data_IF_649546482710
#
_entry.id   IF_649546482710
#
_cell.length_a   1.000
_cell.length_b   1.000
_cell.length_c   1.000
_cell.angle_alpha   90.00
_cell.angle_beta   90.00
_cell.angle_gamma   90.00
#
_symmetry.space_group_name_H-M   'P 1'
#
loop_
_entity.id
_entity.type
_entity.pdbx_description
1 polymer ?
#
# COMPACT_ATOMS: atom_id res chain seq x y z
N UNK A 1 -33.53 -15.31 15.23
CA UNK A 1 -33.19 -15.68 13.56
C UNK A 1 -31.88 -16.58 13.31
N UNK A 2 -32.23 -18.01 13.85
CA UNK A 2 -31.26 -18.72 13.65
C UNK A 2 -32.10 -19.39 12.12
N UNK A 3 -30.82 -19.23 10.79
CA UNK A 3 -31.20 -19.72 9.84
C UNK A 3 -30.31 -21.32 10.00
N UNK A 4 -31.16 -22.44 9.65
CA UNK A 4 -29.86 -23.72 9.42
C UNK A 4 -29.43 -23.91 8.34
N UNK A 5 -28.70 -23.12 8.70
CA UNK A 5 -27.41 -23.10 6.93
C UNK A 5 -26.83 -24.19 6.85
N UNK A 6 -27.34 -25.78 5.84
CA UNK A 6 -26.46 -26.88 5.39
C UNK A 6 -25.55 -26.57 4.15
N UNK A 7 -24.40 -25.90 3.99
CA UNK A 7 -23.23 -25.93 3.12
C UNK A 7 -22.55 -26.99 2.75
N UNK A 8 -22.47 -27.51 1.98
CA UNK A 8 -21.29 -28.64 1.20
C UNK A 8 -20.09 -27.47 1.07
N UNK A 9 -18.95 -28.04 1.91
CA UNK A 9 -17.55 -27.39 1.30
C UNK A 9 -16.46 -28.19 1.26
N UNK A 10 -15.43 -27.86 0.76
CA UNK A 10 -14.20 -28.54 0.68
C UNK A 10 -13.14 -28.37 1.91
N UNK A 11 -12.64 -28.90 2.75
CA UNK A 11 -12.00 -28.79 3.75
C UNK A 11 -10.01 -27.88 3.07
N UNK A 12 -10.59 -27.00 3.70
CA UNK A 12 -8.66 -26.28 3.34
C UNK A 12 -7.53 -27.66 3.71
N UNK A 13 -7.79 -28.34 4.57
CA UNK A 13 -6.26 -29.40 4.79
C UNK A 13 -6.75 -30.57 4.78
N UNK A 14 -7.75 -31.58 4.47
CA UNK A 14 -7.76 -32.81 3.93
C UNK A 14 -8.27 -32.83 2.36
N UNK A 15 -8.84 -31.68 1.89
CA UNK A 15 -9.25 -31.58 0.60
C UNK A 15 -10.94 -32.60 0.51
N UNK A 16 -11.45 -33.20 1.68
CA UNK A 16 -12.50 -33.98 1.81
C UNK A 16 -13.77 -32.77 1.68
N UNK A 17 -14.73 -33.04 1.77
CA UNK A 17 -16.42 -32.33 1.03
C UNK A 17 -16.75 -32.95 2.46
N UNK A 18 -17.48 -31.52 3.12
CA UNK A 18 -18.17 -31.19 4.60
C UNK A 18 -19.30 -31.05 4.13
N UNK A 19 -20.11 -30.84 5.38
CA UNK A 19 -21.43 -29.94 5.57
C UNK A 19 -20.98 -29.07 6.63
N UNK A 20 -20.78 -27.90 6.30
CA UNK A 20 -20.72 -26.45 7.02
C UNK A 20 -22.40 -25.96 7.66
N UNK A 21 -22.05 -25.57 9.14
CA UNK A 21 -23.76 -25.41 9.41
C UNK A 21 -23.22 -23.80 9.35
N UNK A 22 -21.57 -23.00 8.81
CA UNK A 22 -21.67 -21.78 8.84
C UNK A 22 -20.96 -21.28 7.75
N UNK A 23 -20.87 -20.29 7.14
CA UNK A 23 -20.26 -19.50 5.67
C UNK A 23 -19.22 -19.50 6.29
N UNK A 24 -18.58 -19.19 7.55
CA UNK A 24 -17.15 -18.79 7.60
C UNK A 24 -16.40 -20.12 8.19
N UNK A 25 -16.90 -21.39 7.94
CA UNK A 25 -16.37 -22.54 8.36
C UNK A 25 -15.94 -23.02 7.29
N UNK A 26 -14.35 -23.30 7.80
CA UNK A 26 -13.00 -23.63 6.40
C UNK A 26 -12.74 -25.17 6.36
N UNK A 27 -12.72 -25.94 7.48
CA UNK A 27 -12.55 -27.32 8.00
C UNK A 27 -13.51 -28.63 8.12
N UNK A 28 -13.44 -29.52 8.24
CA UNK A 28 -14.47 -30.46 8.36
C UNK A 28 -14.28 -30.69 9.95
N UNK A 29 -12.73 -30.39 10.64
CA UNK A 29 -13.06 -31.11 12.36
C UNK A 29 -12.13 -29.95 12.86
N UNK A 30 -11.69 -29.97 14.11
CA UNK A 30 -10.85 -29.21 15.23
C UNK A 30 -9.82 -29.95 14.73
N UNK A 31 -9.19 -31.31 14.78
CA UNK A 31 -7.95 -31.47 14.24
C UNK A 31 -7.46 -30.83 12.63
N UNK A 32 -8.59 -30.64 11.78
CA UNK A 32 -7.96 -30.46 10.73
C UNK A 32 -7.59 -28.72 10.61
N UNK A 33 -8.53 -28.23 11.33
CA UNK A 33 -7.92 -26.39 11.56
C UNK A 33 -6.39 -26.85 12.26
N UNK A 34 -6.64 -27.56 13.29
CA UNK A 34 -4.96 -27.59 14.35
C UNK A 34 -3.87 -28.04 13.29
N UNK A 35 -4.17 -28.92 12.60
CA UNK A 35 -3.01 -29.74 11.62
C UNK A 35 -2.93 -28.30 10.81
N UNK A 36 -3.31 -27.76 10.26
CA UNK A 36 -2.99 -26.56 9.19
C UNK A 36 -2.46 -25.61 9.81
N UNK A 37 -2.72 -25.47 10.73
CA UNK A 37 -2.34 -24.24 11.64
C UNK A 37 -1.02 -24.24 11.83
N UNK A 38 -0.45 -25.87 12.22
CA UNK A 38 0.76 -25.83 12.56
C UNK A 38 1.63 -26.50 11.52
N UNK A 39 1.18 -26.29 10.13
CA UNK A 39 1.55 -26.50 8.73
C UNK A 39 1.93 -25.35 8.26
N UNK A 40 0.88 -23.96 8.64
CA UNK A 40 0.79 -23.14 8.38
C UNK A 40 2.61 -22.70 8.78
N UNK A 41 2.74 -22.52 10.18
CA UNK A 41 3.79 -22.12 10.95
C UNK A 41 4.92 -22.72 10.04
N UNK A 42 4.64 -23.92 10.07
CA UNK A 42 6.56 -24.50 9.43
C UNK A 42 6.29 -24.16 8.19
N UNK A 43 5.37 -24.08 7.39
CA UNK A 43 5.61 -23.33 5.69
C UNK A 43 6.60 -22.03 5.84
N UNK A 44 5.96 -20.96 6.91
CA UNK A 44 6.40 -19.65 7.23
C UNK A 44 7.95 -19.94 7.57
N UNK A 45 8.43 -21.04 8.66
CA UNK A 45 9.65 -21.11 9.19
C UNK A 45 10.41 -21.16 8.06
N UNK A 46 10.04 -22.26 7.08
CA UNK A 46 10.90 -22.95 5.84
C UNK A 46 10.92 -21.28 4.76
N UNK A 47 10.06 -20.52 4.29
CA UNK A 47 10.03 -19.55 3.67
C UNK A 47 11.26 -18.65 4.12
N UNK A 48 10.62 -18.04 5.26
CA UNK A 48 12.06 -17.02 6.00
C UNK A 48 13.31 -17.62 5.78
N UNK A 49 13.61 -18.72 6.06
CA UNK A 49 15.07 -19.87 6.11
C UNK A 49 15.46 -19.97 4.61
N UNK A 50 14.38 -19.83 3.64
CA UNK A 50 15.03 -19.93 2.37
C UNK A 50 15.52 -18.53 1.61
N UNK A 51 14.68 -17.09 1.89
CA UNK A 51 15.24 -15.69 1.98
C UNK A 51 16.00 -15.83 2.56
N UNK A 52 16.38 -16.67 3.75
CA UNK A 52 17.88 -15.70 4.06
C UNK A 52 19.27 -17.04 3.79
N UNK A 53 18.79 -17.82 3.34
CA UNK A 53 19.69 -18.54 2.08
C UNK A 53 19.64 -18.02 0.94
N UNK A 54 18.79 -17.73 0.16
CA UNK A 54 18.53 -17.07 -1.08
C UNK A 54 19.76 -16.09 -0.56
N UNK A 55 19.57 -14.83 0.10
CA UNK A 55 20.35 -13.88 0.32
C UNK A 55 22.25 -14.00 0.59
N UNK A 56 21.85 -15.08 1.35
CA UNK A 56 23.62 -15.50 1.78
C UNK A 56 23.89 -15.88 0.16
N UNK A 57 23.57 -17.06 -0.41
CA UNK A 57 23.52 -17.54 -1.79
C UNK A 57 24.55 -16.40 -2.64
N UNK A 58 23.36 -15.49 -3.25
CA UNK A 58 23.37 -14.47 -3.57
C UNK A 58 24.76 -13.34 -3.55
N UNK A 59 25.20 -13.68 -1.78
CA UNK A 59 26.45 -12.79 -1.71
C UNK A 59 27.56 -13.65 -1.73
N UNK A 60 27.54 -14.47 -1.62
CA UNK A 60 28.37 -15.80 -1.79
C UNK A 60 28.29 -16.10 -3.59
N UNK A 61 28.01 -15.90 -4.51
CA UNK A 61 28.25 -15.80 -5.56
C UNK A 61 28.64 -14.96 -6.26
N UNK A 62 28.35 -13.30 -5.99
CA UNK A 62 29.00 -11.72 -6.38
C UNK A 62 30.25 -12.12 -5.12
N UNK A 63 31.23 -13.28 -5.26
CA UNK A 63 32.54 -12.60 -5.19
C UNK A 63 33.02 -11.14 -5.52
N UNK A 64 33.67 -10.15 -4.42
CA UNK A 64 34.04 -9.11 -4.36
C UNK A 64 33.46 -8.22 -5.18
N UNK A 65 33.19 -6.51 -4.92
CA UNK A 65 32.82 -5.15 -5.33
C UNK A 65 31.09 -5.33 -6.20
N UNK A 66 30.06 -5.71 -5.13
CA UNK A 66 28.68 -4.57 -5.46
C UNK A 66 29.55 -3.76 -4.60
N UNK A 67 29.68 -2.61 -5.33
CA UNK A 67 29.45 -1.14 -4.73
C UNK A 67 28.08 -0.80 -4.79
N UNK A 68 27.61 -0.71 -3.95
CA UNK A 68 26.10 -0.36 -3.58
C UNK A 68 26.31 1.43 -4.04
N UNK A 69 26.51 1.39 -5.65
CA UNK A 69 25.87 2.87 -6.07
C UNK A 69 24.76 3.10 -5.89
N UNK A 70 24.44 3.99 -4.65
CA UNK A 70 23.54 4.71 -4.45
C UNK A 70 23.28 4.96 -6.23
N UNK A 71 22.01 4.47 -6.69
CA UNK A 71 21.32 5.06 -7.71
C UNK A 71 20.91 5.82 -7.38
N UNK A 72 21.40 7.21 -7.61
CA UNK A 72 21.48 8.48 -7.85
C UNK A 72 20.17 8.95 -8.55
N UNK A 73 19.00 8.49 -8.32
CA UNK A 73 17.46 8.85 -9.04
C UNK A 73 18.06 10.06 -10.07
N UNK A 74 18.58 10.58 -11.13
CA UNK A 74 18.67 11.18 -11.78
C UNK A 74 17.92 12.34 -11.45
N UNK A 75 18.82 13.64 -11.13
CA UNK A 75 17.90 14.62 -10.25
C UNK A 75 16.77 14.94 -11.34
N UNK A 76 14.98 14.28 -10.96
CA UNK A 76 14.59 14.43 -11.70
C UNK A 76 13.97 15.93 -11.74
N UNK A 77 14.08 16.26 -13.04
CA UNK A 77 13.49 18.08 -12.81
C UNK A 77 12.16 18.14 -12.62
N UNK A 78 11.52 18.87 -11.92
CA UNK A 78 10.34 19.18 -10.43
C UNK A 78 9.36 18.69 -11.63
N UNK A 79 8.76 17.55 -11.72
CA UNK A 79 7.53 17.29 -12.37
C UNK A 79 6.56 18.49 -12.34
N UNK A 80 6.13 19.15 -13.51
CA UNK A 80 5.15 20.85 -13.26
C UNK A 80 3.88 20.23 -12.68
N UNK A 81 3.36 19.04 -12.58
CA UNK A 81 1.81 18.52 -11.97
C UNK A 81 2.88 17.83 -10.71
N UNK A 82 2.14 18.00 -9.60
CA UNK A 82 2.49 18.00 -8.21
C UNK A 82 1.14 17.46 -7.63
N UNK A 83 0.90 16.44 -6.47
CA UNK A 83 0.30 15.97 -5.51
C UNK A 83 -0.01 16.56 -4.52
N UNK A 84 -0.93 16.96 -3.58
CA UNK A 84 -1.32 17.53 -2.89
C UNK A 84 0.01 17.41 -1.44
N UNK A 85 0.33 16.18 -1.60
CA UNK A 85 1.47 16.02 -0.58
C UNK A 85 2.52 16.56 -1.07
N UNK A 86 2.84 16.40 -2.19
CA UNK A 86 4.39 17.21 -2.52
C UNK A 86 3.84 18.22 -2.95
N UNK A 87 3.03 19.39 -2.93
CA UNK A 87 2.63 20.62 -3.16
C UNK A 87 2.36 21.46 -1.54
N UNK A 88 1.88 20.39 -0.97
CA UNK A 88 2.26 20.97 1.09
C UNK A 88 3.85 21.53 1.86
N UNK A 89 4.59 20.60 0.96
CA UNK A 89 6.01 20.37 1.08
C UNK A 89 6.64 21.67 0.29
N UNK A 90 6.07 21.78 -0.81
CA UNK A 90 6.79 23.21 -1.59
C UNK A 90 6.07 24.68 -0.67
N UNK A 91 5.11 24.58 -0.27
CA UNK A 91 4.30 25.48 -0.04
C UNK A 91 4.48 25.95 1.40
N UNK A 92 4.85 24.63 1.92
CA UNK A 92 5.41 24.68 3.37
C UNK A 92 3.53 25.37 4.30
N UNK A 93 2.60 24.76 3.52
CA UNK A 93 1.11 24.82 3.97
C UNK A 93 1.00 23.33 4.40
N UNK A 94 0.64 23.30 5.72
CA UNK A 94 -0.45 21.57 6.20
C UNK A 94 -1.45 21.52 5.09
N UNK A 95 -1.60 20.10 4.75
CA UNK A 95 -2.53 19.59 3.98
C UNK A 95 -3.99 19.81 4.42
N UNK A 96 -3.94 19.84 5.83
CA UNK A 96 -5.54 20.25 6.04
C UNK A 96 -5.92 21.80 6.14
N UNK A 97 -4.53 23.01 5.63
CA UNK A 97 -5.25 23.78 5.08
C UNK A 97 -5.00 23.92 3.89
N UNK A 98 -4.26 23.27 3.57
CA UNK A 98 -4.67 23.25 1.22
C UNK A 98 -6.65 22.73 1.41
N UNK A 99 -6.75 21.70 1.48
CA UNK A 99 -7.63 21.24 1.59
C UNK A 99 -9.19 22.25 2.02
N UNK A 100 -8.92 22.94 3.01
CA UNK A 100 -9.78 24.30 3.58
C UNK A 100 -9.83 25.09 2.29
N UNK A 101 -8.64 26.04 1.82
CA UNK A 101 -8.69 26.38 0.66
C UNK A 101 -9.50 26.14 -0.64
N UNK A 102 -9.10 24.82 -1.12
CA UNK A 102 -9.61 24.48 -1.98
C UNK A 102 -11.35 23.85 -1.69
N UNK A 103 -11.64 23.57 -0.35
CA UNK A 103 -13.11 23.82 -0.18
C UNK A 103 -13.63 25.20 0.26
N UNK A 104 -13.21 26.32 0.39
CA UNK A 104 -13.76 27.92 0.59
C UNK A 104 -13.67 28.91 -0.87
N UNK A 105 -12.74 28.57 -1.06
CA UNK A 105 -11.84 29.49 -2.35
C UNK A 105 -12.17 28.05 -4.03
N UNK A 106 -13.48 29.20 -4.32
CA UNK A 106 -13.63 28.11 -5.66
C UNK A 106 -12.60 28.78 -6.36
N UNK A 107 -12.04 29.97 -6.36
CA UNK A 107 -10.73 30.55 -7.23
C UNK A 107 -9.41 29.39 -7.39
N UNK A 108 -9.58 28.87 -6.60
CA UNK A 108 -7.94 27.78 -6.23
C UNK A 108 -7.58 27.17 -7.58
N UNK A 109 -6.42 26.91 -7.69
CA UNK A 109 -5.94 26.37 -9.02
C UNK A 109 -6.08 24.74 -9.31
N UNK A 110 -7.20 24.27 -9.33
CA UNK A 110 -7.23 22.69 -8.77
C UNK A 110 -7.35 22.06 -10.74
N UNK A 111 -6.88 20.72 -11.04
CA UNK A 111 -6.65 19.84 -12.07
C UNK A 111 -7.32 18.42 -11.42
N UNK A 112 -8.24 17.80 -11.88
CA UNK A 112 -8.91 16.66 -11.85
C UNK A 112 -8.44 15.74 -13.24
N UNK A 113 -7.93 14.97 -12.36
CA UNK A 113 -7.42 13.54 -13.22
C UNK A 113 -8.40 12.70 -12.94
N UNK A 114 -9.52 12.01 -13.21
CA UNK A 114 -10.04 11.16 -13.21
C UNK A 114 -10.45 10.97 -11.28
N UNK A 115 -10.09 10.13 -10.58
CA UNK A 115 -10.16 9.92 -9.23
C UNK A 115 -9.16 10.95 -8.30
N UNK A 116 -8.01 11.45 -8.88
CA UNK A 116 -6.79 11.68 -8.43
C UNK A 116 -6.99 13.60 -8.26
N UNK A 117 -6.90 14.31 -7.71
CA UNK A 117 -6.26 15.76 -8.10
C UNK A 117 -4.48 16.07 -7.83
N UNK A 118 -4.45 16.75 -9.17
CA UNK A 118 -3.00 17.28 -9.30
C UNK A 118 -2.53 18.89 -9.30
N UNK A 119 -1.84 19.43 -9.52
CA UNK A 119 -1.75 20.69 -9.31
C UNK A 119 -0.29 21.28 -9.92
N UNK A 120 -0.62 21.87 -10.70
CA UNK A 120 0.86 23.06 -11.48
C UNK A 120 0.81 23.64 -10.16
N UNK A 121 2.30 23.53 -10.06
CA UNK A 121 2.94 23.98 -9.26
C UNK A 121 3.52 25.27 -8.98
N UNK A 122 3.39 26.01 -9.82
CA UNK A 122 3.75 27.57 -10.65
C UNK A 122 2.26 28.19 -10.66
N UNK A 123 1.28 27.87 -10.91
CA UNK A 123 0.25 28.19 -10.72
C UNK A 123 -0.91 28.31 -9.25
N UNK A 124 -0.09 27.12 -8.26
CA UNK A 124 -0.51 27.12 -6.91
C UNK A 124 0.13 28.51 -6.22
N UNK A 125 1.39 28.79 -6.24
CA UNK A 125 2.29 29.56 -5.53
C UNK A 125 2.20 31.17 -5.95
N UNK A 126 1.61 31.35 -7.50
CA UNK A 126 1.36 32.52 -7.92
C UNK A 126 -0.30 33.25 -7.00
N UNK A 127 -1.38 31.75 -7.07
CA UNK A 127 -2.47 32.21 -6.49
C UNK A 127 -1.88 33.14 -4.49
N UNK A 128 -0.88 31.84 -4.10
CA UNK A 128 -0.66 32.12 -2.86
C UNK A 128 -0.55 33.38 -2.89
N UNK A 129 0.68 33.64 -3.50
CA UNK A 129 1.49 35.22 -3.58
C UNK A 129 0.29 36.55 -3.86
N UNK A 130 -0.41 36.32 -4.70
CA UNK A 130 -1.18 37.42 -4.87
C UNK A 130 -2.26 37.53 -3.43
N UNK A 131 -2.96 35.86 -3.26
CA UNK A 131 -3.98 36.32 -2.16
C UNK A 131 -3.55 37.03 -0.74
N UNK A 132 -2.00 35.95 -0.56
CA UNK A 132 -1.75 36.49 0.88
C UNK A 132 -0.46 37.51 0.80
N UNK A 133 0.08 37.47 -0.20
CA UNK A 133 1.61 38.44 -0.85
C UNK A 133 1.10 40.02 -0.61
N UNK A 134 -0.09 40.60 -0.74
CA UNK A 134 -0.84 41.68 -0.30
C UNK A 134 -0.95 41.88 1.00
N UNK A 135 0.28 42.58 1.79
CA UNK A 135 -0.15 43.08 3.03
C UNK A 135 1.28 44.39 3.04
#
# INVERSE_FOLDING_TARGET
MSSNIRIRKICEHCNEIFVAQKTVTKFCSLECARRNYKLRQKNKKVEDSNVETKDKMLQSALGSHVVYVPIQLPPQEPSELVDIKALSAITRISQRTLFRLIKNDNEFPRLRIGRSLFFHRQTVMNYIITKFGNK
#
